data_IF_956490364385
#
_entry.id   IF_956490364385
#
_cell.length_a   1.000
_cell.length_b   1.000
_cell.length_c   1.000
_cell.angle_alpha   90.00
_cell.angle_beta   90.00
_cell.angle_gamma   90.00
#
_symmetry.space_group_name_H-M   'P 1'
#
loop_
_entity.id
_entity.type
_entity.pdbx_description
1 polymer ?
#
# COMPACT_ATOMS: atom_id res chain seq x y z
N UNK A 1 3.47 11.68 -14.33
CA UNK A 1 2.56 12.11 -13.93
C UNK A 1 2.85 11.59 -12.61
N UNK A 2 3.78 13.20 -12.05
CA UNK A 2 4.11 13.13 -10.54
C UNK A 2 3.15 13.96 -9.84
N UNK A 3 2.76 12.83 -8.34
CA UNK A 3 2.10 12.91 -7.87
C UNK A 3 1.99 14.15 -6.33
N UNK A 4 2.00 15.08 -5.92
CA UNK A 4 2.07 16.02 -5.84
C UNK A 4 2.46 15.90 -3.95
N UNK A 5 4.03 16.30 -3.21
CA UNK A 5 3.73 15.94 -1.92
C UNK A 5 2.70 16.09 -0.61
N UNK A 6 1.73 16.94 -1.16
CA UNK A 6 0.78 17.73 -0.70
C UNK A 6 -0.16 16.40 -0.15
N UNK A 7 -0.39 15.64 -1.47
CA UNK A 7 -1.21 14.27 -1.97
C UNK A 7 -0.60 13.13 -1.10
N UNK A 8 0.58 12.60 -1.23
CA UNK A 8 1.15 11.69 -0.65
C UNK A 8 1.58 11.69 0.89
N UNK A 9 1.77 12.64 1.42
CA UNK A 9 1.71 12.92 3.31
C UNK A 9 0.44 12.47 3.64
N UNK A 10 -1.10 13.20 2.99
CA UNK A 10 -2.33 12.12 4.14
C UNK A 10 -1.89 11.04 3.34
N UNK A 11 -1.46 10.68 2.30
CA UNK A 11 -1.83 9.43 1.62
C UNK A 11 -1.65 8.20 2.94
N UNK A 12 -0.24 8.55 3.01
CA UNK A 12 0.72 7.73 4.04
C UNK A 12 0.06 7.80 5.48
N UNK A 13 -0.70 8.95 6.10
CA UNK A 13 -1.57 8.84 6.75
C UNK A 13 -2.88 7.60 6.94
N UNK A 14 -3.23 7.99 5.90
CA UNK A 14 -4.23 6.61 5.68
C UNK A 14 -4.17 5.22 5.74
N UNK A 15 -2.86 5.25 4.80
CA UNK A 15 -2.19 3.68 4.59
C UNK A 15 -1.90 3.35 6.14
N UNK A 16 -0.81 4.05 6.97
CA UNK A 16 -0.85 4.16 8.39
C UNK A 16 -2.62 3.37 9.28
N UNK A 17 -3.28 4.52 9.53
CA UNK A 17 -4.53 4.59 9.82
C UNK A 17 -5.39 3.19 9.71
N UNK A 18 -5.04 2.62 8.40
CA UNK A 18 -5.91 1.39 7.81
C UNK A 18 -4.82 0.12 7.93
N UNK A 19 -3.68 0.27 8.12
CA UNK A 19 -3.03 -0.80 8.56
C UNK A 19 -4.12 -1.82 9.86
N UNK A 20 -3.98 -3.50 9.36
CA UNK A 20 -5.04 -4.19 9.93
C UNK A 20 -4.04 -5.09 11.20
N UNK A 21 -4.17 -5.19 12.52
CA UNK A 21 -3.19 -6.31 12.89
C UNK A 21 -3.24 -7.36 12.08
N UNK A 22 -2.36 -8.26 11.93
CA UNK A 22 -2.66 -9.24 11.41
C UNK A 22 -2.37 -9.70 9.95
N UNK A 23 -2.96 -8.40 9.35
CA UNK A 23 -3.13 -8.03 7.86
C UNK A 23 -2.37 -7.36 7.30
N UNK A 24 -1.85 -6.63 7.58
CA UNK A 24 -0.60 -5.04 7.30
C UNK A 24 -1.29 -3.95 6.71
N UNK A 25 -0.71 -3.35 5.98
CA UNK A 25 -1.34 -2.25 5.38
C UNK A 25 -1.30 -2.51 3.53
N UNK A 26 -2.15 -1.59 2.93
CA UNK A 26 -2.53 -1.70 1.70
C UNK A 26 -0.87 -1.52 0.91
N UNK A 27 -1.01 -1.86 -0.03
CA UNK A 27 0.22 -2.06 -0.89
C UNK A 27 0.42 -1.50 -2.27
N UNK A 28 -1.45 -0.84 -2.76
CA UNK A 28 -1.62 -0.12 -3.34
C UNK A 28 -3.03 0.81 -3.24
N UNK A 29 -3.18 2.61 -3.08
CA UNK A 29 -4.38 3.15 -3.32
C UNK A 29 -3.98 3.82 -4.16
N UNK A 30 -5.65 3.92 -5.17
CA UNK A 30 -6.01 4.95 -5.70
C UNK A 30 -7.22 5.71 -5.33
N UNK A 31 -6.58 7.25 -5.42
CA UNK A 31 -7.58 7.81 -4.98
C UNK A 31 -8.14 8.74 -6.44
N UNK A 32 -9.55 9.06 -6.43
CA UNK A 32 -10.27 9.43 -7.52
C UNK A 32 -11.31 10.55 -6.95
N UNK A 33 -10.63 11.75 -7.77
CA UNK A 33 -12.15 12.74 -7.29
C UNK A 33 -12.84 13.02 -8.20
N UNK A 34 -14.47 12.60 -8.27
CA UNK A 34 -15.32 13.20 -9.14
C UNK A 34 -15.60 14.97 -8.75
N UNK A 35 -15.31 15.62 -10.05
CA UNK A 35 -16.04 16.80 -10.54
C UNK A 35 -17.39 17.28 -10.21
N UNK A 36 -17.84 16.64 -10.47
CA UNK A 36 -19.67 17.03 -10.76
C UNK A 36 -20.40 16.96 -8.99
N UNK A 37 -20.10 16.00 -8.42
CA UNK A 37 -20.31 16.02 -7.02
C UNK A 37 -19.13 16.12 -5.83
N UNK A 38 -18.05 16.48 -6.06
CA UNK A 38 -16.95 16.36 -5.49
C UNK A 38 -16.93 15.51 -4.44
N UNK A 39 -17.32 14.10 -4.69
CA UNK A 39 -17.09 12.90 -4.14
C UNK A 39 -15.85 12.33 -4.41
N UNK A 40 -15.03 12.18 -3.55
CA UNK A 40 -13.52 11.22 -2.91
C UNK A 40 -13.97 9.83 -3.25
N UNK A 41 -13.78 8.90 -4.38
CA UNK A 41 -13.80 7.43 -4.49
C UNK A 41 -12.33 7.61 -4.47
N UNK A 42 -12.26 5.93 -3.19
CA UNK A 42 -10.77 5.34 -2.95
C UNK A 42 -10.88 3.78 -3.07
N UNK A 43 -9.89 3.19 -3.89
CA UNK A 43 -9.55 1.94 -3.70
C UNK A 43 -8.51 1.16 -3.19
N UNK A 44 -8.29 0.61 -2.34
CA UNK A 44 -7.34 -0.02 -1.51
C UNK A 44 -6.90 -1.68 -1.53
N UNK A 45 -5.94 -2.09 -2.48
CA UNK A 45 -5.36 -3.34 -2.62
C UNK A 45 -4.30 -3.62 -2.05
N UNK A 46 -4.63 -4.73 -0.89
CA UNK A 46 -3.46 -5.32 0.09
C UNK A 46 -2.75 -6.35 -0.49
N UNK A 47 -2.95 -6.84 -1.64
CA UNK A 47 -2.46 -8.03 -2.21
C UNK A 47 -1.73 -8.15 -3.72
N UNK A 48 -2.11 -6.33 -3.92
CA UNK A 48 -1.23 -5.94 -5.58
C UNK A 48 0.36 -5.81 -5.04
N UNK A 49 0.78 -6.38 -6.10
CA UNK A 49 2.48 -6.82 -6.54
C UNK A 49 2.92 -5.31 -6.84
N UNK A 50 3.82 -4.71 -6.20
CA UNK A 50 4.16 -3.25 -6.62
C UNK A 50 5.12 -3.23 -7.78
N UNK A 51 4.65 -2.92 -9.06
CA UNK A 51 5.66 -2.26 -10.26
C UNK A 51 6.18 -1.02 -9.77
N UNK A 52 7.45 -1.04 -9.57
CA UNK A 52 8.58 0.02 -9.11
C UNK A 52 9.78 0.06 -9.79
N UNK A 53 10.04 1.15 -9.90
CA UNK A 53 11.57 1.52 -11.04
C UNK A 53 12.17 2.96 -9.73
N UNK A 54 13.44 2.03 -9.17
CA UNK A 54 14.27 1.17 -9.51
C UNK A 54 13.15 -0.38 -8.75
N UNK A 55 12.88 -1.58 -9.28
CA UNK A 55 12.22 -2.70 -8.60
C UNK A 55 12.59 -2.79 -7.09
N UNK A 56 11.68 -3.08 -6.44
CA UNK A 56 11.61 -3.69 -4.99
C UNK A 56 12.62 -4.59 -4.69
N UNK A 57 13.26 -4.29 -3.36
CA UNK A 57 14.18 -5.23 -3.37
C UNK A 57 13.69 -6.89 -1.99
N UNK A 58 14.30 -7.94 -1.94
CA UNK A 58 14.09 -8.99 -0.90
C UNK A 58 13.96 -7.88 0.87
N UNK A 59 14.65 -6.68 0.67
CA UNK A 59 14.93 -6.26 2.14
C UNK A 59 13.72 -4.92 2.66
N UNK A 60 13.34 -4.42 0.92
CA UNK A 60 12.46 -3.57 1.16
C UNK A 60 11.03 -4.71 1.46
N UNK A 61 10.81 -5.93 1.40
CA UNK A 61 9.62 -6.82 1.82
C UNK A 61 9.90 -7.14 3.19
N UNK A 62 11.31 -7.61 3.35
CA UNK A 62 11.26 -8.02 5.14
C UNK A 62 11.07 -6.47 5.65
N UNK A 63 11.30 -5.07 5.74
CA UNK A 63 11.16 -3.92 6.16
C UNK A 63 9.58 -3.51 6.62
N UNK A 64 8.86 -3.55 4.94
CA UNK A 64 7.69 -3.82 5.25
C UNK A 64 6.59 -4.78 6.25
N UNK A 65 7.16 -5.95 5.78
CA UNK A 65 6.30 -7.12 6.98
C UNK A 65 6.50 -6.57 8.37
N UNK A 66 8.11 -6.06 8.86
CA UNK A 66 8.43 -5.68 9.77
C UNK A 66 7.56 -4.39 10.63
N UNK A 67 7.35 -3.18 9.77
CA UNK A 67 6.15 -2.29 9.92
C UNK A 67 5.19 -2.38 10.00
N UNK A 68 4.58 -3.46 9.11
CA UNK A 68 3.30 -3.86 8.90
C UNK A 68 3.19 -5.45 8.75
N UNK A 69 3.31 -5.76 10.12
CA UNK A 69 3.07 -7.68 10.29
C UNK A 69 1.75 -8.47 9.53
N UNK A 70 2.19 -9.36 8.60
CA UNK A 70 1.31 -10.47 8.20
C UNK A 70 0.91 -11.61 8.81
N UNK A 71 -0.04 -12.13 9.26
CA UNK A 71 -0.12 -13.38 9.53
C UNK A 71 0.08 -13.68 7.91
N UNK A 72 0.71 -15.35 8.17
CA UNK A 72 1.20 -16.22 6.66
C UNK A 72 -0.15 -16.47 6.04
N UNK A 73 -1.74 -16.27 6.58
CA UNK A 73 -2.44 -16.30 5.50
C UNK A 73 -3.20 -15.24 4.76
N UNK A 74 -2.54 -14.56 5.45
CA UNK A 74 -2.99 -12.91 4.81
C UNK A 74 -1.52 -12.41 3.87
N UNK A 75 -0.50 -13.44 4.20
CA UNK A 75 1.04 -12.65 3.22
C UNK A 75 0.39 -13.16 1.89
N UNK A 76 0.11 -12.12 0.88
CA UNK A 76 0.37 -12.80 -0.66
C UNK A 76 1.39 -13.66 -1.03
N UNK A 77 1.80 -14.20 -2.36
CA UNK A 77 2.22 -14.59 -2.51
C UNK A 77 3.57 -14.76 -2.70
N UNK A 78 3.72 -13.15 -3.72
CA UNK A 78 4.70 -12.64 -3.76
C UNK A 78 5.51 -11.91 -2.91
N UNK A 79 5.10 -11.83 -1.87
CA UNK A 79 5.92 -11.42 -0.78
C UNK A 79 6.74 -12.52 -0.05
N UNK A 80 6.26 -13.62 -0.26
CA UNK A 80 6.33 -15.15 0.25
C UNK A 80 7.81 -15.51 -0.74
N UNK A 81 7.54 -15.33 -2.13
CA UNK A 81 9.19 -15.62 -2.67
C UNK A 81 10.27 -14.33 -2.58
N UNK A 82 9.90 -13.27 -2.31
CA UNK A 82 11.51 -12.12 -1.53
C UNK A 82 11.59 -12.59 -0.56
N UNK A 83 11.30 -13.90 0.23
CA UNK A 83 11.90 -14.35 1.49
C UNK A 83 13.22 -14.84 1.25
#
# INVERSE_FOLDING_TARGET
NIVPREVVEPAVKVRIAMARPGGGAWTRGVFTMNKQDYQLVSDFDYDHEPVLNPPYTPEDVAQELELFPRDPKATPDWMKQSQ
#
